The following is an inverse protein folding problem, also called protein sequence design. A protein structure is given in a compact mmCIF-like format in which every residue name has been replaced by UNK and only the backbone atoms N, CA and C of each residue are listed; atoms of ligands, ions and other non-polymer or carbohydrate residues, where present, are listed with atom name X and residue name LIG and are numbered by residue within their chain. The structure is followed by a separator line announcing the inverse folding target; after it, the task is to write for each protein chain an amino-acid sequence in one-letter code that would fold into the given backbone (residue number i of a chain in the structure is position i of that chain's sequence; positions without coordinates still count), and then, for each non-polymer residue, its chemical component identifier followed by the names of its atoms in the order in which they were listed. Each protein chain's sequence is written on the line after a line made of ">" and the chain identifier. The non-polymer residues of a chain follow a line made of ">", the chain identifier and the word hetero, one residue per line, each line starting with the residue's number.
data_IF_075940742602
#
_entry.id   IF_075940742602
#
_cell.length_a   1.000
_cell.length_b   1.000
_cell.length_c   1.000
_cell.angle_alpha   90.00
_cell.angle_beta   90.00
_cell.angle_gamma   90.00
#
_symmetry.space_group_name_H-M   'P 1'
#
loop_
_entity.id
_entity.type
_entity.pdbx_description
1 polymer ?
#
# COMPACT_ATOMS: atom_id res chain seq x y z
N UNK A 1 9.28 27.02 13.29
CA UNK A 1 9.37 25.89 12.43
C UNK A 1 9.78 24.50 13.20
N UNK A 2 8.65 23.70 12.60
CA UNK A 2 8.89 22.53 12.83
C UNK A 2 10.42 21.84 12.39
N UNK A 3 11.36 20.73 12.11
CA UNK A 3 12.22 20.63 11.89
C UNK A 3 11.59 19.72 10.63
N UNK A 4 11.80 19.26 9.26
CA UNK A 4 11.97 19.36 8.13
C UNK A 4 12.09 17.27 8.66
N UNK A 5 12.96 16.98 9.16
CA UNK A 5 13.11 15.58 9.45
C UNK A 5 12.88 15.19 10.94
N UNK A 6 13.41 13.84 10.99
CA UNK A 6 13.18 13.30 12.88
C UNK A 6 14.55 12.80 12.74
N UNK A 7 16.10 13.56 12.35
CA UNK A 7 17.22 13.68 12.69
C UNK A 7 17.70 13.66 14.30
N UNK A 8 17.15 14.14 15.17
CA UNK A 8 16.88 14.15 16.42
C UNK A 8 16.33 12.83 17.15
N UNK A 9 16.11 11.93 16.41
CA UNK A 9 14.60 11.37 16.58
C UNK A 9 15.77 9.86 16.87
N UNK A 10 15.99 9.26 18.58
CA UNK A 10 16.37 7.85 18.24
C UNK A 10 15.71 6.94 17.99
N UNK A 11 14.85 6.64 17.14
CA UNK A 11 13.62 5.29 17.23
C UNK A 11 13.82 5.17 15.85
N UNK A 12 12.88 4.21 15.35
CA UNK A 12 13.05 3.44 14.61
C UNK A 12 11.47 3.66 13.77
N UNK A 13 10.89 3.84 14.52
CA UNK A 13 9.10 4.62 14.21
C UNK A 13 9.75 6.15 13.04
N UNK A 14 10.33 6.60 14.06
CA UNK A 14 10.80 8.06 13.67
C UNK A 14 11.42 7.87 12.25
N UNK A 15 12.25 7.30 12.04
CA UNK A 15 13.19 6.94 10.79
C UNK A 15 12.11 5.87 9.39
N UNK A 16 11.77 4.94 9.96
CA UNK A 16 10.52 4.75 9.15
C UNK A 16 9.32 6.14 8.19
N UNK A 17 8.90 6.98 9.43
CA UNK A 17 7.86 7.88 9.01
C UNK A 17 9.22 8.77 8.36
N UNK A 18 10.10 8.94 8.10
CA UNK A 18 11.14 9.55 7.20
C UNK A 18 10.70 9.34 5.58
N UNK A 19 10.54 8.38 5.38
CA UNK A 19 9.14 7.53 4.32
C UNK A 19 8.59 7.62 3.63
N UNK A 20 7.95 7.14 4.98
CA UNK A 20 6.56 6.57 5.15
C UNK A 20 5.40 7.65 5.43
N UNK A 21 5.90 8.49 6.48
CA UNK A 21 5.04 9.65 6.82
C UNK A 21 4.78 10.84 5.57
N UNK A 22 5.41 10.86 4.77
CA UNK A 22 4.65 11.60 3.34
C UNK A 22 3.38 11.24 3.09
N UNK A 23 2.36 12.44 2.78
CA UNK A 23 1.24 12.18 1.86
C UNK A 23 1.40 11.38 0.73
N UNK A 24 0.30 10.36 0.49
CA UNK A 24 0.25 9.57 -0.33
C UNK A 24 1.64 8.11 -0.37
N UNK A 25 2.76 8.53 0.16
CA UNK A 25 3.47 7.33 0.01
C UNK A 25 2.85 6.03 0.31
N UNK A 26 1.96 5.98 1.27
CA UNK A 26 1.81 4.48 1.90
C UNK A 26 0.30 4.17 0.44
N UNK A 27 0.05 4.86 0.19
CA UNK A 27 -1.49 4.91 -0.97
C UNK A 27 -0.80 4.15 -2.18
N UNK A 28 0.50 4.81 -2.71
CA UNK A 28 1.12 4.23 -3.56
C UNK A 28 1.71 2.98 -3.57
N UNK A 29 2.02 2.30 -2.19
CA UNK A 29 2.61 1.18 -1.69
C UNK A 29 1.45 0.27 -1.88
N UNK A 30 0.58 0.73 -1.53
CA UNK A 30 -1.13 -0.10 -1.21
C UNK A 30 -1.32 -0.44 -2.79
N UNK A 31 -1.34 0.36 -3.89
CA UNK A 31 -1.66 0.29 -5.17
C UNK A 31 -0.49 -0.95 -5.58
N UNK A 32 0.71 -1.30 -5.16
CA UNK A 32 2.03 -2.12 -5.56
C UNK A 32 1.26 -3.04 -4.89
N UNK A 33 0.54 -3.26 -4.10
CA UNK A 33 0.42 -4.40 -3.19
C UNK A 33 -0.71 -5.37 -3.93
N UNK A 34 -1.91 -4.19 -4.78
CA UNK A 34 -2.86 -4.63 -5.80
C UNK A 34 -2.73 -5.14 -7.20
N UNK A 35 -1.46 -4.98 -7.30
CA UNK A 35 -0.64 -5.27 -8.85
C UNK A 35 -0.87 -4.12 -9.47
N UNK A 36 -0.34 -2.91 -9.18
CA UNK A 36 -0.33 -1.66 -9.95
C UNK A 36 0.96 -1.60 -9.83
N UNK A 37 2.06 -1.40 -11.44
CA UNK A 37 3.32 -1.46 -12.17
C UNK A 37 3.40 -0.02 -12.71
N UNK A 38 2.29 0.27 -13.80
CA UNK A 38 2.74 1.24 -14.88
C UNK A 38 2.25 2.88 -14.07
N UNK A 39 3.48 4.13 -14.10
CA UNK A 39 3.08 4.45 -13.59
C UNK A 39 1.57 5.40 -14.03
N UNK A 40 0.82 5.53 -15.44
CA UNK A 40 -0.47 5.41 -15.66
C UNK A 40 -1.67 5.00 -14.50
N UNK A 41 -1.00 3.69 -14.45
CA UNK A 41 -2.39 2.76 -13.73
C UNK A 41 -2.23 3.60 -12.04
N UNK A 42 -1.32 3.94 -11.40
CA UNK A 42 -1.28 4.78 -10.32
C UNK A 42 -2.04 5.95 -10.29
N UNK A 43 -1.91 7.11 -11.77
CA UNK A 43 -2.32 7.85 -11.73
C UNK A 43 -3.69 7.94 -11.77
N UNK A 44 -4.20 7.19 -12.45
CA UNK A 44 -5.59 6.80 -12.78
C UNK A 44 -6.42 6.15 -11.27
N UNK A 45 -5.85 5.13 -10.63
CA UNK A 45 -6.06 4.58 -9.40
C UNK A 45 -6.31 5.76 -7.91
N UNK A 46 -5.28 6.52 -8.13
CA UNK A 46 -4.90 7.44 -6.66
C UNK A 46 -5.56 8.52 -6.94
N UNK A 47 -5.83 9.28 -8.10
CA UNK A 47 -6.42 10.82 -8.70
C UNK A 47 -5.26 11.81 -8.33
N UNK A 48 -3.36 11.44 -8.54
CA UNK A 48 -2.77 11.67 -7.89
C UNK A 48 -2.04 12.61 -9.05
N UNK A 49 -1.49 14.15 -8.45
CA UNK A 49 -0.99 15.08 -9.37
C UNK A 49 0.80 14.26 -9.89
N UNK A 50 0.92 14.37 -11.10
CA UNK A 50 1.89 13.77 -12.23
C UNK A 50 3.47 13.63 -11.40
N UNK A 51 3.66 14.92 -10.83
CA UNK A 51 4.80 15.57 -10.25
C UNK A 51 4.93 14.93 -8.95
N UNK A 52 3.85 15.02 -8.21
CA UNK A 52 3.97 14.52 -6.92
C UNK A 52 3.84 12.87 -6.64
N UNK A 53 3.37 12.27 -7.88
CA UNK A 53 3.35 10.35 -8.16
C UNK A 53 5.66 10.48 -8.42
N UNK A 54 5.63 11.30 -9.36
CA UNK A 54 7.17 10.65 -9.79
C UNK A 54 7.74 11.39 -8.89
N UNK A 55 8.08 11.91 -7.69
CA UNK A 55 8.14 12.33 -6.39
C UNK A 55 8.06 11.21 -5.93
N UNK A 56 6.94 10.48 -5.18
CA UNK A 56 6.69 9.26 -4.09
C UNK A 56 7.49 7.97 -4.77
N UNK A 57 7.30 7.42 -6.48
CA UNK A 57 8.23 6.52 -6.97
C UNK A 57 9.53 6.79 -6.57
N UNK A 58 10.18 8.15 -7.52
CA UNK A 58 11.37 7.90 -7.52
C UNK A 58 12.50 7.71 -5.76
N UNK A 59 11.39 8.34 -5.00
CA UNK A 59 11.93 7.91 -3.63
C UNK A 59 11.86 6.71 -2.94
N UNK A 60 10.65 6.10 -3.44
CA UNK A 60 10.49 4.54 -3.14
C UNK A 60 11.64 3.66 -3.59
N UNK A 61 11.76 4.28 -4.66
CA UNK A 61 12.97 3.33 -5.91
C UNK A 61 14.38 3.84 -5.12
N UNK A 62 14.61 4.95 -4.92
CA UNK A 62 16.21 5.44 -3.78
C UNK A 62 16.02 4.95 -2.53
N UNK A 63 15.04 4.49 -1.89
CA UNK A 63 15.22 3.42 -0.78
C UNK A 63 14.69 1.85 -0.85
N UNK A 64 14.91 1.41 -1.93
CA UNK A 64 15.06 0.61 -2.33
C UNK A 64 13.63 -0.43 -1.74
N UNK A 65 12.15 0.09 -1.63
CA UNK A 65 11.13 -0.24 -1.60
C UNK A 65 10.25 -0.91 -2.56
N UNK A 66 10.50 -0.05 -3.86
CA UNK A 66 10.01 -0.22 -5.47
C UNK A 66 11.39 -0.60 -6.05
N UNK A 67 11.62 -1.16 -7.02
CA UNK A 67 12.57 -1.39 -8.41
C UNK A 67 11.60 -0.55 -9.35
N UNK A 68 12.55 -0.01 -10.12
CA UNK A 68 11.94 -0.18 -11.72
C UNK A 68 12.35 -0.63 -12.66
N UNK A 69 11.77 -1.33 -13.65
CA UNK A 69 11.84 -1.94 -14.46
C UNK A 69 11.59 -1.97 -15.53
N UNK A 70 12.72 -2.04 -16.75
CA UNK A 70 12.18 -1.67 -18.05
C UNK A 70 11.63 -2.62 -18.75
N UNK A 71 10.41 -3.14 -19.39
CA UNK A 71 9.71 -3.74 -20.01
C UNK A 71 9.57 -3.57 -21.54
N UNK A 72 10.00 -2.50 -21.51
CA UNK A 72 9.48 -2.30 -23.39
C UNK A 72 11.08 -1.20 -23.88
N UNK A 73 11.57 -1.65 -24.32
CA UNK A 73 12.89 -0.84 -25.20
C UNK A 73 12.57 0.18 -26.16
N UNK A 74 11.39 0.42 -27.25
CA UNK A 74 11.30 1.42 -28.14
C UNK A 74 9.33 1.69 -27.79
N UNK A 75 8.70 2.48 -27.69
CA UNK A 75 9.55 3.48 -26.77
C UNK A 75 9.99 2.74 -25.35
N UNK A 76 10.70 3.34 -24.76
CA UNK A 76 10.96 2.60 -23.65
C UNK A 76 10.24 3.33 -22.50
N UNK A 77 9.74 1.93 -21.55
CA UNK A 77 8.78 2.22 -20.76
C UNK A 77 8.99 1.06 -19.52
N UNK A 78 8.62 1.80 -18.15
CA UNK A 78 9.12 1.01 -17.22
C UNK A 78 8.11 0.65 -15.96
N UNK A 79 7.80 -0.63 -15.15
CA UNK A 79 7.45 -1.07 -14.12
C UNK A 79 7.95 -1.01 -12.82
N UNK A 80 6.73 -0.49 -11.83
CA UNK A 80 7.46 -0.32 -10.23
C UNK A 80 7.00 -1.77 -9.81
N UNK A 81 7.88 -2.23 -9.19
CA UNK A 81 7.62 -3.26 -8.40
C UNK A 81 8.24 -3.51 -7.16
N UNK A 82 7.38 -4.00 -5.93
CA UNK A 82 7.49 -4.30 -4.58
C UNK A 82 8.98 -5.15 -4.76
N UNK A 83 9.89 -4.61 -4.30
CA UNK A 83 11.31 -5.37 -3.23
C UNK A 83 10.54 -6.47 -2.12
N UNK A 84 11.89 -7.22 -1.59
CA UNK A 84 11.51 -8.00 -0.68
C UNK A 84 11.67 -6.99 0.51
N UNK A 85 12.57 -5.52 1.02
CA UNK A 85 11.82 -4.40 1.57
C UNK A 85 10.46 -3.75 1.39
N UNK A 86 10.14 -3.65 0.23
CA UNK A 86 8.94 -3.43 -0.44
C UNK A 86 7.71 -4.24 0.78
N UNK A 87 7.88 -5.57 0.19
CA UNK A 87 7.01 -6.69 0.75
C UNK A 87 6.83 -6.59 2.11
N UNK A 88 7.99 -6.69 3.01
CA UNK A 88 8.49 -6.29 4.47
C UNK A 88 6.91 -5.46 5.13
N UNK A 89 6.59 -3.99 4.04
CA UNK A 89 5.77 -3.40 4.67
C UNK A 89 4.52 -3.89 4.57
N UNK A 90 3.62 -5.23 4.15
CA UNK A 90 2.54 -5.79 4.11
C UNK A 90 1.93 -5.70 5.41
N UNK A 91 2.24 -5.71 6.58
CA UNK A 91 2.06 -6.02 8.11
C UNK A 91 1.10 -4.35 8.13
N UNK A 92 2.34 -3.72 8.11
CA UNK A 92 2.08 -2.04 8.29
C UNK A 92 0.65 -1.77 7.09
N UNK A 93 0.40 -2.33 5.82
CA UNK A 93 -0.96 -1.94 5.13
C UNK A 93 -1.82 -2.54 5.68
N UNK A 94 -1.84 -3.74 6.36
CA UNK A 94 -2.67 -4.80 7.03
C UNK A 94 -3.61 -3.91 8.58
N UNK A 95 -2.38 -3.94 9.02
CA UNK A 95 -2.53 -2.94 10.25
C UNK A 95 -3.26 -1.39 10.11
N UNK A 96 -3.01 -0.71 9.32
CA UNK A 96 -3.76 0.93 8.74
C UNK A 96 -5.02 0.40 8.32
N UNK A 97 -4.77 -0.62 7.10
CA UNK A 97 -7.09 -0.94 7.18
C UNK A 97 -7.35 -1.12 8.01
N UNK A 98 -7.40 -2.20 9.03
CA UNK A 98 -7.51 -3.01 10.23
C UNK A 98 -8.09 -1.60 10.93
N UNK A 99 -7.40 -0.91 11.34
CA UNK A 99 -7.57 0.63 12.23
C UNK A 99 -8.76 1.40 11.22
N UNK A 100 -8.58 1.60 9.87
CA UNK A 100 -9.81 2.39 9.43
C UNK A 100 -11.14 1.79 9.29
N UNK A 101 -10.92 -0.14 9.06
CA UNK A 101 -12.22 -0.19 9.17
C UNK A 101 -13.24 -0.52 10.36
N UNK A 102 -12.29 -0.67 11.21
CA UNK A 102 -12.70 -0.23 12.78
C UNK A 102 -13.26 1.28 12.96
N UNK A 103 -12.73 2.19 12.64
CA UNK A 103 -12.65 3.21 13.09
C UNK A 103 -14.08 4.66 12.04
N UNK A 104 -12.97 4.60 10.74
CA UNK A 104 -13.67 4.54 9.44
C UNK A 104 -14.31 3.88 8.61
N UNK A 105 -14.94 3.03 8.74
CA UNK A 105 -15.89 2.59 8.26
C UNK A 105 -17.03 2.26 8.39
N UNK A 106 -18.06 3.37 8.44
CA UNK A 106 -19.40 2.91 9.46
C UNK A 106 -20.35 1.96 8.41
N UNK A 107 -20.06 1.72 7.19
CA UNK A 107 -21.05 1.13 6.01
C UNK A 107 -20.25 -0.20 5.94
N UNK A 108 -19.46 -0.76 6.77
CA UNK A 108 -18.46 -1.78 6.51
C UNK A 108 -17.39 -1.68 6.04
N UNK A 109 -16.50 -2.36 6.03
CA UNK A 109 -14.99 -2.68 5.12
C UNK A 109 -15.33 -2.27 4.18
N UNK A 110 -14.94 -1.67 2.92
CA UNK A 110 -14.53 -1.01 1.61
C UNK A 110 -14.14 -2.64 1.04
N UNK A 111 -12.64 -3.03 1.50
CA UNK A 111 -12.35 -4.00 1.01
C UNK A 111 -11.76 -5.27 2.18
N UNK A 112 -11.95 -6.13 1.75
CA UNK A 112 -11.98 -7.54 2.50
C UNK A 112 -10.67 -8.20 1.85
N UNK A 113 -9.63 -8.45 2.94
CA UNK A 113 -8.39 -9.08 2.33
C UNK A 113 -8.94 -10.92 2.89
N UNK A 114 -8.46 -11.49 1.87
CA UNK A 114 -9.32 -12.73 2.43
C UNK A 114 -7.94 -13.86 1.77
N UNK A 115 -7.87 -14.66 2.24
CA UNK A 115 -7.01 -15.94 2.11
C UNK A 115 -7.42 -16.63 0.23
N UNK A 116 -6.03 -17.15 -0.07
CA UNK A 116 -6.45 -17.27 -1.51
C UNK A 116 -7.11 -18.65 -1.83
N UNK A 117 -6.48 -19.24 -0.65
CA UNK A 117 -6.55 -20.97 -1.04
C UNK A 117 -7.73 -21.15 -0.50
N UNK A 118 -9.00 -20.88 0.36
CA UNK A 118 -9.71 -21.19 1.07
C UNK A 118 -11.04 -19.97 1.34
N UNK A 119 -10.46 -18.78 0.77
CA UNK A 119 -11.64 -17.27 0.86
C UNK A 119 -12.00 -17.46 2.61
N UNK A 120 -11.38 -17.30 3.94
CA UNK A 120 -11.11 -16.91 4.83
C UNK A 120 -10.87 -15.27 4.93
N UNK A 121 -11.07 -14.74 5.81
CA UNK A 121 -10.97 -12.88 6.16
C UNK A 121 -9.36 -13.26 7.40
N UNK A 122 -8.97 -12.61 7.05
CA UNK A 122 -7.55 -12.14 8.30
C UNK A 122 -7.96 -11.37 9.47
N UNK A 123 -7.52 -11.92 10.52
CA UNK A 123 -7.63 -11.36 11.87
C UNK A 123 -6.53 -10.51 11.86
N UNK A 124 -7.00 -9.75 13.19
CA UNK A 124 -5.63 -9.17 13.26
C UNK A 124 -4.18 -9.61 14.07
N UNK A 125 -4.18 -10.50 13.67
CA UNK A 125 -2.37 -11.52 13.99
C UNK A 125 -2.30 -11.77 12.60
N UNK A 126 -2.91 -11.48 11.68
CA UNK A 126 -2.72 -12.18 10.29
C UNK A 126 -3.37 -13.38 9.97
N UNK A 127 -3.60 -14.20 10.95
CA UNK A 127 -4.24 -15.74 10.48
C UNK A 127 -5.15 -15.48 9.78
N UNK A 128 -5.50 -16.60 8.90
CA UNK A 128 -7.00 -16.90 8.34
C UNK A 128 -7.95 -17.51 9.10
N UNK A 129 -9.12 -16.45 9.66
CA UNK A 129 -9.95 -17.03 10.37
C UNK A 129 -10.78 -18.13 10.25
N UNK A 130 -10.55 -18.71 8.99
CA UNK A 130 -11.36 -20.06 8.18
C UNK A 130 -10.19 -21.23 8.44
N UNK A 131 -8.76 -21.65 8.01
CA UNK A 131 -7.64 -22.77 8.38
C UNK A 131 -6.81 -22.41 9.26
N UNK A 132 -7.23 -21.15 10.10
CA UNK A 132 -5.77 -20.92 10.93
C UNK A 132 -4.27 -20.36 10.44
N UNK A 133 -3.99 -20.45 9.33
CA UNK A 133 -3.08 -20.48 8.68
C UNK A 133 -2.27 -19.11 8.50
N UNK A 134 -1.43 -18.66 9.18
CA UNK A 134 -0.59 -17.61 9.38
C UNK A 134 -0.21 -17.11 7.74
N UNK A 135 -0.84 -15.20 7.51
CA UNK A 135 -0.73 -15.21 5.88
C UNK A 135 0.39 -14.09 5.57
N UNK A 136 0.59 -14.43 4.38
CA UNK A 136 1.79 -13.17 4.34
C UNK A 136 0.72 -12.77 2.57
N UNK A 137 1.27 -11.34 2.27
CA UNK A 137 1.06 -10.73 1.19
C UNK A 137 0.72 -11.52 -0.34
N UNK A 138 1.05 -12.37 -0.21
CA UNK A 138 1.53 -13.72 -1.64
C UNK A 138 0.02 -14.77 -1.14
N UNK A 139 -0.49 -14.75 -0.12
CA UNK A 139 -1.56 -15.81 0.54
C UNK A 139 -2.25 -14.92 0.14
N UNK A 140 -2.89 -13.71 0.24
CA UNK A 140 -4.01 -13.00 0.31
C UNK A 140 -4.33 -12.44 -1.00
N UNK A 141 -5.64 -11.88 -0.70
CA UNK A 141 -6.20 -11.28 -2.20
C UNK A 141 -7.29 -10.35 -1.85
N UNK A 142 -7.75 -9.06 -2.35
CA UNK A 142 -8.40 -8.01 -1.40
C UNK A 142 -10.00 -8.61 -2.52
N UNK A 143 -10.75 -8.38 -1.94
CA UNK A 143 -12.21 -8.54 -2.46
C UNK A 143 -13.30 -7.23 -2.20
N UNK A 144 -13.66 -7.04 -2.90
CA UNK A 144 -15.00 -5.84 -2.62
C UNK A 144 -15.77 -5.90 -1.23
N UNK A 145 -15.87 -5.10 -0.72
CA UNK A 145 -16.80 -4.98 0.53
C UNK A 145 -17.79 -3.72 0.52
N UNK A 146 -18.07 -3.46 1.43
CA UNK A 146 -19.21 -2.13 1.32
C UNK A 146 -19.24 -1.22 0.25
N UNK A 147 -19.98 -0.81 -0.74
CA UNK A 147 -19.77 0.26 -1.38
C UNK A 147 -19.61 1.17 -0.79
N UNK A 148 -19.28 2.11 -1.58
CA UNK A 148 -18.77 3.78 -1.02
C UNK A 148 -19.88 4.16 -1.47
N UNK A 149 -20.34 5.32 0.26
CA UNK A 149 -21.49 6.25 0.43
C UNK A 149 -21.81 7.04 -1.05
N UNK A 150 -23.16 6.93 -1.24
CA UNK A 150 -23.38 7.75 -2.62
C UNK A 150 -22.67 9.04 -2.41
N UNK A 151 -22.50 9.93 -1.61
CA UNK A 151 -21.84 11.58 -1.01
C UNK A 151 -20.74 11.06 -1.48
N UNK A 152 -19.33 10.35 -1.38
CA UNK A 152 -17.94 10.23 -2.01
C UNK A 152 -18.23 10.93 -3.59
N UNK A 153 -19.32 10.72 -4.25
CA UNK A 153 -18.64 11.49 -5.96
C UNK A 153 -19.46 12.74 -5.74
N UNK A 154 -18.92 13.92 -5.52
CA UNK A 154 -18.57 15.41 -5.56
C UNK A 154 -17.40 15.81 -6.07
#
# INVERSE_FOLDING_TARGET
>A
MLPSTYDGQHCSIARSLELLGERWTLLVIREAFLGTRRFEGFTERLDIARNVLTTRLTRLVDEGVLEKVRYQERPERFEYRLTEKGVDLWPVIVALLQYGDRYYAPDGPPVILRHRDCGGEIDSHRYCAKCGQRLSARDSMASAGAPAPASARG
#
